data_IF_656139703276
#
_entry.id   IF_656139703276
#
_cell.length_a   1.000
_cell.length_b   1.000
_cell.length_c   1.000
_cell.angle_alpha   90.00
_cell.angle_beta   90.00
_cell.angle_gamma   90.00
#
_symmetry.space_group_name_H-M   'P 1'
#
loop_
_entity.id
_entity.type
_entity.pdbx_description
1 polymer ?
#
# COMPACT_ATOMS: atom_id res chain seq x y z
N UNK A 1 26.42 10.79 -6.49
CA UNK A 1 25.82 11.09 -5.42
C UNK A 1 25.20 12.06 -5.10
N UNK A 2 24.65 12.85 -5.15
CA UNK A 2 24.07 13.79 -5.19
C UNK A 2 23.57 13.98 -3.42
N UNK A 3 24.51 13.93 -2.48
CA UNK A 3 24.71 14.03 -1.12
C UNK A 3 23.69 15.06 -0.59
N UNK A 4 22.62 15.43 -1.17
CA UNK A 4 21.56 15.86 -0.55
C UNK A 4 20.35 16.19 0.45
N UNK A 5 20.35 14.65 0.57
CA UNK A 5 19.89 14.35 2.34
C UNK A 5 21.23 13.27 3.36
N UNK A 6 21.28 14.15 4.35
CA UNK A 6 22.35 13.41 5.13
C UNK A 6 21.50 12.54 5.92
N UNK A 7 22.04 11.21 6.00
CA UNK A 7 21.56 10.63 7.05
C UNK A 7 21.51 10.29 8.60
N UNK A 8 22.05 11.73 9.12
CA UNK A 8 21.77 12.06 10.21
C UNK A 8 21.26 12.89 10.71
N UNK A 9 20.38 13.88 9.76
CA UNK A 9 19.06 14.75 9.71
C UNK A 9 17.90 13.19 9.86
N UNK A 10 17.13 13.97 11.10
CA UNK A 10 15.85 13.50 10.75
C UNK A 10 14.82 14.18 9.82
N UNK A 11 15.54 14.84 9.12
CA UNK A 11 14.44 16.03 7.70
C UNK A 11 14.73 14.76 6.77
N UNK A 12 15.92 14.29 6.62
CA UNK A 12 16.28 12.70 5.70
C UNK A 12 14.70 11.69 5.75
N UNK A 13 14.61 11.72 7.14
CA UNK A 13 13.93 10.50 7.20
C UNK A 13 12.78 10.51 7.26
N UNK A 14 11.86 11.72 7.31
CA UNK A 14 10.77 12.36 7.33
C UNK A 14 10.30 12.05 5.44
N UNK A 15 11.37 13.02 5.35
CA UNK A 15 11.01 13.16 3.51
C UNK A 15 11.04 11.96 2.63
N UNK A 16 12.02 10.45 3.87
CA UNK A 16 11.75 9.57 2.86
C UNK A 16 10.99 8.47 3.40
N UNK A 17 10.43 8.69 4.37
CA UNK A 17 9.27 8.19 4.74
C UNK A 17 7.88 8.66 4.02
N UNK A 18 7.44 9.70 4.27
CA UNK A 18 5.99 9.90 3.30
C UNK A 18 6.53 10.33 1.69
N UNK A 19 7.55 10.18 1.39
CA UNK A 19 8.05 9.82 -0.49
C UNK A 19 8.06 8.29 -0.77
N UNK A 20 8.68 7.78 0.30
CA UNK A 20 8.24 6.03 0.09
C UNK A 20 7.12 6.13 0.35
N UNK A 21 5.89 5.98 1.13
CA UNK A 21 5.01 5.99 1.31
C UNK A 21 3.73 6.18 0.03
N UNK A 22 3.97 7.69 -0.56
CA UNK A 22 3.46 8.37 -1.73
C UNK A 22 3.60 7.16 -2.94
N UNK A 23 5.37 7.02 -2.95
CA UNK A 23 5.57 6.14 -4.27
C UNK A 23 4.69 4.48 -3.53
N UNK A 24 4.69 4.75 -2.92
CA UNK A 24 3.90 2.94 -2.82
C UNK A 24 2.24 3.42 -3.16
N UNK A 25 1.87 3.96 -2.45
CA UNK A 25 0.23 4.50 -3.44
C UNK A 25 0.22 4.59 -4.59
N UNK A 26 0.81 5.67 -5.42
CA UNK A 26 1.14 5.60 -6.85
C UNK A 26 1.72 4.00 -7.35
N UNK A 27 2.53 3.23 -7.34
CA UNK A 27 2.50 2.04 -7.95
C UNK A 27 1.60 1.09 -7.43
N UNK A 28 0.67 1.15 -6.32
CA UNK A 28 0.14 0.03 -6.00
C UNK A 28 -1.77 0.23 -6.72
N UNK A 29 -2.13 1.50 -6.67
CA UNK A 29 -3.04 2.02 -7.85
C UNK A 29 -2.84 1.91 -9.38
N UNK A 30 -1.85 1.77 -9.79
CA UNK A 30 -1.49 1.60 -11.03
C UNK A 30 -0.85 -0.03 -11.40
N UNK A 31 -0.46 -1.01 -10.35
CA UNK A 31 -0.77 -2.16 -10.33
C UNK A 31 -2.67 -2.74 -10.32
N UNK A 32 -3.36 -1.67 -9.89
CA UNK A 32 -5.17 -2.13 -10.14
C UNK A 32 -4.96 -1.85 -11.51
N UNK A 33 -5.07 -0.87 -12.18
CA UNK A 33 -5.14 0.14 -13.41
C UNK A 33 -4.55 -0.18 -14.60
N UNK A 34 -3.36 -1.15 -14.35
CA UNK A 34 -2.50 -1.45 -15.38
C UNK A 34 -2.86 -3.15 -15.86
N UNK A 35 -3.06 -3.47 -16.84
CA UNK A 35 -3.13 -4.90 -16.68
C UNK A 35 -1.92 -5.72 -16.56
N UNK A 36 -0.54 -5.56 -17.13
CA UNK A 36 0.54 -6.28 -16.56
C UNK A 36 1.12 -6.01 -15.60
N UNK A 37 1.24 -5.03 -14.78
CA UNK A 37 1.05 -4.50 -13.16
C UNK A 37 0.13 -5.64 -12.51
N UNK A 38 -0.95 -5.38 -12.74
CA UNK A 38 -2.04 -6.33 -12.07
C UNK A 38 -1.79 -7.85 -12.41
N UNK A 39 -1.14 -8.62 -13.33
CA UNK A 39 -0.89 -9.68 -13.47
C UNK A 39 0.17 -9.84 -12.25
N UNK A 40 1.27 -9.55 -12.20
CA UNK A 40 2.19 -9.63 -11.00
C UNK A 40 1.34 -8.82 -9.35
N UNK A 41 0.10 -8.66 -9.40
CA UNK A 41 0.03 -8.44 -7.95
C UNK A 41 -1.46 -8.96 -7.45
N UNK A 42 -2.25 -9.49 -8.67
CA UNK A 42 -3.30 -9.95 -8.39
C UNK A 42 -3.28 -11.54 -7.39
N UNK A 43 -1.39 -12.32 -7.31
CA UNK A 43 -1.74 -13.68 -6.40
C UNK A 43 -2.05 -12.95 -5.08
N UNK A 44 -1.63 -11.96 -4.64
CA UNK A 44 -1.73 -10.57 -3.76
C UNK A 44 -3.06 -10.81 -2.89
N UNK A 45 -4.50 -10.75 -3.97
CA UNK A 45 -5.83 -10.80 -3.92
C UNK A 45 -6.96 -12.02 -4.28
N UNK A 46 -5.88 -12.68 -4.20
CA UNK A 46 -6.41 -13.93 -5.06
C UNK A 46 -6.98 -14.93 -3.78
N UNK A 47 -7.26 -14.48 -2.21
CA UNK A 47 -7.69 -14.85 -1.30
C UNK A 47 -9.46 -15.03 -1.01
N UNK A 48 -9.41 -16.21 -0.52
CA UNK A 48 -11.31 -16.68 -0.60
C UNK A 48 -11.36 -16.14 1.02
N UNK A 49 -10.08 -16.08 1.96
CA UNK A 49 -9.86 -15.28 2.87
C UNK A 49 -9.01 -14.07 3.46
N UNK A 50 -9.62 -13.74 3.94
CA UNK A 50 -8.40 -12.37 4.58
C UNK A 50 -7.65 -12.20 5.37
N UNK A 51 -6.57 -12.46 5.52
CA UNK A 51 -5.96 -12.98 7.21
C UNK A 51 -4.41 -12.38 7.16
N UNK A 52 -3.43 -12.97 7.79
CA UNK A 52 -1.85 -11.99 7.45
C UNK A 52 -1.14 -13.38 7.01
N UNK A 53 -1.90 -14.52 6.44
CA UNK A 53 -1.03 -15.17 5.50
C UNK A 53 -1.57 -13.90 3.63
N UNK A 54 -2.40 -13.48 3.66
CA UNK A 54 -2.75 -12.82 2.39
C UNK A 54 -1.42 -12.01 2.31
N UNK A 55 -1.19 -11.69 3.78
CA UNK A 55 0.27 -10.10 3.58
C UNK A 55 1.31 -11.24 2.36
N UNK A 56 1.69 -12.28 2.99
CA UNK A 56 2.84 -13.13 2.79
C UNK A 56 2.56 -13.55 1.59
N UNK A 57 1.37 -13.46 0.82
CA UNK A 57 1.39 -13.69 -0.91
C UNK A 57 1.88 -12.61 -2.20
N UNK A 58 3.41 -12.90 -2.03
CA UNK A 58 3.94 -11.90 -2.58
C UNK A 58 4.23 -12.48 -4.40
N UNK A 59 4.10 -11.94 -5.53
CA UNK A 59 4.30 -12.10 -6.58
C UNK A 59 5.78 -12.50 -6.78
N UNK A 60 6.52 -13.83 -7.15
CA UNK A 60 8.28 -13.50 -7.93
C UNK A 60 8.57 -12.47 -8.52
N UNK A 61 7.69 -11.96 -9.55
CA UNK A 61 7.85 -11.20 -10.59
C UNK A 61 8.08 -9.23 -10.26
N UNK A 62 7.20 -8.79 -9.42
CA UNK A 62 6.76 -7.66 -8.67
C UNK A 62 8.60 -6.94 -8.92
N UNK A 63 9.73 -7.50 -8.71
CA UNK A 63 10.55 -6.71 -8.47
C UNK A 63 11.49 -6.55 -10.20
N UNK A 64 10.64 -7.01 -11.21
CA UNK A 64 10.74 -6.33 -12.38
C UNK A 64 10.49 -4.68 -12.53
N UNK A 65 9.14 -4.67 -11.90
CA UNK A 65 8.60 -3.23 -12.02
C UNK A 65 9.14 -1.95 -10.30
N UNK A 66 9.26 -2.37 -9.22
CA UNK A 66 9.41 -1.85 -8.09
C UNK A 66 10.77 -0.73 -8.26
N UNK A 67 11.59 -1.27 -9.25
CA UNK A 67 12.84 -0.01 -8.90
C UNK A 67 12.51 1.01 -9.97
N UNK A 68 11.99 1.06 -10.82
CA UNK A 68 11.37 2.31 -11.31
C UNK A 68 10.49 3.06 -10.65
N UNK A 69 9.59 2.85 -9.91
CA UNK A 69 9.08 3.55 -8.87
C UNK A 69 9.86 4.34 -8.20
N UNK A 70 10.27 3.63 -7.27
CA UNK A 70 11.69 3.85 -6.61
C UNK A 70 13.15 4.52 -6.93
N UNK A 71 13.47 4.63 -8.03
CA UNK A 71 14.33 5.61 -8.76
C UNK A 71 14.60 6.88 -8.32
N UNK A 72 13.24 7.60 -8.21
CA UNK A 72 13.31 8.94 -7.95
C UNK A 72 14.19 9.37 -6.59
N UNK A 73 13.78 8.25 -5.38
CA UNK A 73 14.60 8.62 -4.12
C UNK A 73 15.78 7.90 -4.75
N UNK A 74 16.68 7.96 -5.23
CA UNK A 74 17.65 7.51 -5.22
C UNK A 74 18.30 8.66 -6.03
N UNK A 75 17.59 9.38 -7.44
CA UNK A 75 18.15 10.51 -7.54
C UNK A 75 18.01 11.85 -6.64
N UNK A 76 17.19 11.69 -5.96
CA UNK A 76 17.21 12.95 -5.20
C UNK A 76 18.16 12.62 -4.02
N UNK A 77 18.81 12.11 -3.78
CA UNK A 77 19.82 11.19 -3.26
C UNK A 77 19.50 10.69 -1.58
N UNK A 78 18.77 10.12 -1.54
CA UNK A 78 17.73 9.36 -0.12
C UNK A 78 18.85 8.20 0.02
N UNK A 79 19.49 8.05 1.19
CA UNK A 79 20.79 7.25 1.19
C UNK A 79 20.21 5.56 1.89
N UNK A 80 20.77 4.91 0.89
CA UNK A 80 20.72 3.40 0.75
C UNK A 80 20.02 2.97 2.15
N UNK A 81 20.39 3.02 3.55
CA UNK A 81 20.09 2.58 4.82
C UNK A 81 18.83 3.24 4.93
N UNK A 82 19.09 4.37 4.79
CA UNK A 82 17.20 5.27 5.02
C UNK A 82 15.91 4.34 4.29
N UNK A 83 16.25 4.28 2.72
CA UNK A 83 15.45 3.82 1.88
C UNK A 83 15.20 2.17 2.32
N UNK A 84 15.61 1.33 2.63
CA UNK A 84 15.92 0.40 2.99
C UNK A 84 14.77 0.08 4.35
N UNK A 85 15.38 1.36 5.40
CA UNK A 85 15.23 1.29 7.07
C UNK A 85 13.16 1.31 6.92
N UNK A 86 12.55 2.21 5.63
CA UNK A 86 11.87 3.21 5.63
C UNK A 86 10.63 2.19 5.02
N UNK A 87 11.23 1.22 4.15
CA UNK A 87 11.02 0.62 3.08
C UNK A 87 10.46 -0.77 4.02
N UNK A 88 11.11 -0.95 4.88
CA UNK A 88 10.62 -2.45 6.09
C UNK A 88 10.10 -1.72 7.12
N UNK A 89 9.85 -0.66 7.72
CA UNK A 89 8.93 0.24 8.32
C UNK A 89 7.43 0.00 7.82
N UNK A 90 7.28 0.37 6.25
CA UNK A 90 6.36 0.09 5.31
C UNK A 90 5.70 -0.99 5.22
N UNK A 91 6.43 -2.05 5.10
CA UNK A 91 6.40 -3.65 4.89
C UNK A 91 5.74 -3.92 5.83
N UNK A 92 6.85 -4.06 7.51
CA UNK A 92 5.96 -4.41 8.20
C UNK A 92 4.08 -4.05 8.78
N UNK A 93 4.10 -2.49 8.35
CA UNK A 93 3.18 -1.85 8.49
C UNK A 93 2.17 -2.60 8.50
N UNK A 94 2.04 -2.90 7.06
CA UNK A 94 1.36 -3.43 5.92
C UNK A 94 0.81 -5.20 6.46
N UNK A 95 1.70 -5.42 7.10
CA UNK A 95 1.78 -6.95 7.30
C UNK A 95 0.45 -6.74 8.56
N UNK A 96 0.28 -5.82 9.56
CA UNK A 96 -0.84 -6.07 10.67
C UNK A 96 -1.77 -5.43 9.97
N UNK A 97 -2.45 -5.12 9.09
CA UNK A 97 -3.69 -4.37 8.16
C UNK A 97 -4.72 -5.67 7.81
N UNK A 98 -3.99 -6.83 6.99
CA UNK A 98 -4.17 -7.71 6.67
C UNK A 98 -4.95 -8.67 8.45
N UNK A 99 -6.57 -8.43 8.47
CA UNK A 99 -7.12 -8.96 9.29
C UNK A 99 -8.19 -8.65 9.40
N UNK A 100 -9.05 -9.35 9.67
CA UNK A 100 -10.91 -9.43 9.92
C UNK A 100 -11.00 -9.08 11.39
N UNK A 101 -10.17 -9.35 12.20
CA UNK A 101 -10.29 -8.99 13.88
C UNK A 101 -10.01 -7.85 14.52
N UNK A 102 -9.70 -7.01 13.73
CA UNK A 102 -9.54 -5.59 13.81
C UNK A 102 -10.75 -4.83 13.68
N UNK A 103 -11.66 -4.47 14.39
CA UNK A 103 -12.69 -3.49 14.02
C UNK A 103 -12.39 -1.79 13.65
N UNK A 104 -13.21 -1.05 12.92
CA UNK A 104 -12.65 -0.08 13.02
C UNK A 104 -12.12 0.83 13.76
N UNK A 105 -11.10 1.68 13.99
CA UNK A 105 -10.00 2.44 14.73
C UNK A 105 -10.63 3.80 14.58
N UNK A 106 -11.75 4.22 14.37
CA UNK A 106 -12.07 5.70 14.47
C UNK A 106 -11.10 6.99 13.77
N UNK A 107 -11.14 7.83 14.44
CA UNK A 107 -10.41 8.89 14.05
C UNK A 107 -9.08 8.66 13.48
N UNK A 108 -7.96 7.21 13.95
CA UNK A 108 -7.30 6.91 13.20
C UNK A 108 -7.39 6.44 11.83
N UNK A 109 -8.45 5.83 11.21
CA UNK A 109 -9.17 5.71 9.82
C UNK A 109 -9.32 7.39 9.05
N UNK A 110 -8.50 8.39 9.46
CA UNK A 110 -8.50 9.58 8.79
C UNK A 110 -7.36 9.73 8.20
N UNK A 111 -6.24 9.32 8.67
CA UNK A 111 -4.78 9.17 8.82
C UNK A 111 -4.38 7.54 7.98
N UNK A 112 -4.24 6.96 9.15
CA UNK A 112 -3.84 5.60 8.80
C UNK A 112 -4.52 4.77 7.68
N UNK A 113 -3.94 4.19 7.03
CA UNK A 113 -4.59 2.53 6.65
C UNK A 113 -4.36 1.91 7.90
N UNK A 114 -5.86 1.35 8.41
CA UNK A 114 -6.53 0.43 9.35
C UNK A 114 -7.00 -1.05 8.49
N UNK A 115 -6.81 -2.25 9.22
CA UNK A 115 -7.76 -3.17 8.84
C UNK A 115 -9.19 -3.04 8.49
N UNK A 116 -9.74 -1.57 8.65
CA UNK A 116 -11.14 -1.73 8.01
C UNK A 116 -10.66 -0.65 6.72
N UNK A 117 -10.03 0.01 6.11
CA UNK A 117 -9.68 0.34 4.87
C UNK A 117 -9.12 -0.55 4.72
N UNK A 118 -8.05 -1.35 4.43
CA UNK A 118 -7.60 -2.78 3.77
C UNK A 118 -8.45 -3.89 3.62
N UNK A 119 -9.38 -4.18 4.49
CA UNK A 119 -10.52 -4.68 4.04
C UNK A 119 -11.41 -4.18 2.72
N UNK A 120 -11.54 -3.56 2.61
CA UNK A 120 -12.55 -2.43 1.32
C UNK A 120 -11.16 -2.82 0.43
N UNK A 121 -9.89 -2.61 0.44
CA UNK A 121 -9.18 -2.43 -0.77
C UNK A 121 -9.07 -4.00 -1.24
N UNK A 122 -8.87 -4.77 -0.12
CA UNK A 122 -9.00 -6.65 -0.61
C UNK A 122 -10.95 -7.28 -1.52
N UNK A 123 -11.60 -5.82 -1.30
CA UNK A 123 -13.20 -6.70 -1.23
C UNK A 123 -13.39 -6.77 -2.97
N UNK A 124 -14.05 -7.64 -3.58
CA UNK A 124 -14.50 -7.51 -4.89
C UNK A 124 -15.83 -7.15 -5.01
N UNK A 125 -16.54 -6.68 -3.35
CA UNK A 125 -17.79 -6.13 -3.85
C UNK A 125 -17.63 -4.75 -5.14
N UNK A 126 -19.12 -4.83 -5.66
CA UNK A 126 -18.65 -3.26 -6.65
C UNK A 126 -18.58 -1.85 -5.98
N UNK A 127 -18.92 -1.92 -4.99
CA UNK A 127 -18.71 -0.65 -4.21
C UNK A 127 -17.71 -0.28 -3.47
N UNK A 128 -16.76 -1.35 -3.58
CA UNK A 128 -15.22 -1.42 -2.74
C UNK A 128 -14.46 -1.17 -3.74
N UNK A 129 -14.70 -1.62 -4.93
CA UNK A 129 -13.83 -1.74 -6.42
C UNK A 129 -12.89 0.02 -6.49
N UNK A 130 -11.49 -0.68 -6.64
CA UNK A 130 -10.38 0.06 -7.04
C UNK A 130 -10.07 1.41 -6.09
N UNK A 131 -10.07 1.29 -4.95
CA UNK A 131 -10.03 1.65 -3.60
C UNK A 131 -9.01 1.47 -2.40
N UNK A 132 -8.50 2.50 -1.33
CA UNK A 132 -7.78 2.38 -0.64
C UNK A 132 -6.27 2.05 -0.87
N UNK A 133 -5.23 2.16 -1.47
CA UNK A 133 -4.41 2.00 -2.35
C UNK A 133 -3.01 2.13 -1.51
N UNK A 134 -3.25 2.94 0.00
CA UNK A 134 -2.37 3.68 0.79
C UNK A 134 -1.77 2.23 1.50
N UNK A 135 0.04 3.13 1.55
CA UNK A 135 0.63 2.09 2.21
C UNK A 135 0.37 2.11 4.09
N UNK A 136 1.14 3.48 4.37
CA UNK A 136 0.46 3.66 6.10
C UNK A 136 -0.19 4.81 5.95
N UNK A 137 -0.73 5.66 5.36
CA UNK A 137 -1.27 6.79 4.84
C UNK A 137 -2.65 6.87 4.56
N UNK A 138 -3.98 6.65 4.75
CA UNK A 138 -5.30 6.84 3.85
C UNK A 138 -4.97 8.08 3.72
N UNK A 139 -4.03 9.08 3.64
CA UNK A 139 -4.10 10.62 3.34
C UNK A 139 -4.00 10.58 1.58
N UNK A 140 -3.40 9.72 1.15
CA UNK A 140 -3.26 9.95 -0.24
C UNK A 140 -4.65 9.39 -1.21
N UNK A 141 -5.19 8.28 -0.54
CA UNK A 141 -6.60 8.36 -0.78
C UNK A 141 -7.45 8.84 -1.04
N UNK A 142 -7.37 9.57 0.37
CA UNK A 142 -8.42 11.00 0.40
C UNK A 142 -8.05 12.04 -0.52
N UNK A 143 -6.57 12.63 -0.95
CA UNK A 143 -6.13 13.60 -1.79
C UNK A 143 -6.37 13.20 -3.45
N UNK A 144 -6.07 11.77 -3.53
CA UNK A 144 -6.75 11.60 -4.91
C UNK A 144 -7.99 10.55 -5.15
N UNK A 145 -8.69 11.12 -4.72
CA UNK A 145 -10.05 10.47 -4.51
C UNK A 145 -10.41 8.98 -4.48
N UNK A 146 -9.89 7.82 -4.17
CA UNK A 146 -9.35 6.60 -3.91
C UNK A 146 -9.92 6.36 -2.69
N UNK A 147 -10.27 7.10 -2.01
CA UNK A 147 -10.71 6.50 -0.49
C UNK A 147 -12.44 6.29 -0.48
N UNK A 148 -12.59 4.88 0.33
CA UNK A 148 -14.00 4.75 0.42
C UNK A 148 -14.08 3.75 1.84
N UNK A 149 -15.09 4.10 2.78
CA UNK A 149 -15.26 3.77 3.69
C UNK A 149 -15.91 2.20 3.88
N UNK A 150 -15.32 1.56 5.10
CA UNK A 150 -16.30 -0.05 5.25
C UNK A 150 -17.49 0.28 5.94
N UNK A 151 -18.21 0.12 5.11
CA UNK A 151 -20.12 -0.08 5.65
C UNK A 151 -20.23 -1.31 6.27
N UNK A 152 -20.86 -0.40 7.53
CA UNK A 152 -21.51 -1.64 8.30
C UNK A 152 -22.35 -3.04 7.62
N UNK A 153 -23.14 -1.95 6.72
CA UNK A 153 -24.59 -3.04 5.77
C UNK A 153 -23.82 -3.61 5.13
N UNK A 154 -22.88 -3.57 4.44
CA UNK A 154 -21.85 -4.06 3.23
C UNK A 154 -20.61 -5.14 3.85
N UNK A 155 -20.13 -6.15 3.74
CA UNK A 155 -19.92 -6.91 4.20
C UNK A 155 -18.50 -7.06 3.36
N UNK A 156 -17.21 -6.55 3.73
CA UNK A 156 -16.00 -7.17 2.54
C UNK A 156 -16.43 -8.59 1.94
N UNK A 157 -16.66 -9.08 1.07
CA UNK A 157 -16.33 -10.04 -0.15
C UNK A 157 -14.58 -10.23 -0.39
N UNK A 158 -13.98 -11.56 -0.71
CA UNK A 158 -12.98 -11.10 -1.25
C UNK A 158 -12.97 -12.35 -2.59
N UNK A 159 -12.29 -12.83 -3.02
CA UNK A 159 -11.54 -13.51 -4.31
C UNK A 159 -11.96 -12.30 -5.39
N UNK A 160 -10.57 -11.17 -6.04
CA UNK A 160 -11.22 -10.58 -6.88
C UNK A 160 -10.12 -11.74 -8.40
N UNK A 161 -11.11 -12.08 -9.12
CA UNK A 161 -10.95 -12.30 -10.40
C UNK A 161 -11.60 -11.13 -11.73
N UNK A 162 -11.85 -9.65 -10.75
CA UNK A 162 -12.30 -8.71 -11.99
C UNK A 162 -11.43 -7.69 -12.52
N UNK A 163 -10.09 -7.96 -12.72
CA UNK A 163 -9.68 -7.64 -13.76
C UNK A 163 -8.93 -8.66 -14.30
N UNK A 164 -9.40 -9.84 -14.85
CA UNK A 164 -9.20 -10.51 -16.35
C UNK A 164 -9.83 -10.02 -17.35
#
# INVERSE_FOLDING_TARGET
NLKLMPVDSWITWVVAFLMYDLIYYIQHRLHHEIKILWATHVVHHHGEEFNMSTAMRQTSTGWLWKWMFYTPMMVIGIPAEVFITVGGINLVYQYWVHTEHVPKLGWLEKIFITPSNHRVHHAKNPEYIDANYGGVFIIWDRIFGTYIEEKDEIKPVYLSLIHI
#
